data_IF_229684971732
#
_entry.id   IF_229684971732
#
_cell.length_a   1.000
_cell.length_b   1.000
_cell.length_c   1.000
_cell.angle_alpha   90.00
_cell.angle_beta   90.00
_cell.angle_gamma   90.00
#
_symmetry.space_group_name_H-M   'P 1'
#
loop_
_entity.id
_entity.type
_entity.pdbx_description
1 polymer ?
#
# COMPACT_ATOMS: atom_id res chain seq x y z
N UNK A 1 9.44 25.45 24.41
CA UNK A 1 10.02 26.28 23.36
C UNK A 1 9.36 25.23 21.71
N UNK A 2 8.56 25.53 21.07
CA UNK A 2 8.11 24.86 19.63
C UNK A 2 9.10 25.52 18.54
N UNK A 3 9.88 24.98 18.01
CA UNK A 3 10.75 25.54 16.72
C UNK A 3 9.76 25.78 15.57
N UNK A 4 9.45 26.95 15.77
CA UNK A 4 8.61 27.85 14.64
C UNK A 4 9.69 27.66 13.12
N UNK A 5 9.57 26.52 12.57
CA UNK A 5 10.03 26.63 11.40
C UNK A 5 9.50 27.58 10.58
N UNK A 6 10.05 28.72 10.66
CA UNK A 6 9.75 30.32 9.56
C UNK A 6 9.91 29.37 8.09
N UNK A 7 8.80 29.34 7.48
CA UNK A 7 8.68 29.22 6.24
C UNK A 7 9.29 30.17 5.21
N UNK A 8 10.37 30.35 4.51
CA UNK A 8 11.18 31.09 3.98
C UNK A 8 10.24 31.45 2.22
N UNK A 9 9.86 32.27 2.28
CA UNK A 9 9.14 31.87 1.25
C UNK A 9 9.22 33.17 0.07
N UNK A 10 10.32 32.46 -0.25
CA UNK A 10 11.65 33.17 -1.54
C UNK A 10 12.03 31.93 -1.94
N UNK A 11 11.83 30.83 -2.15
CA UNK A 11 12.28 29.74 -2.78
C UNK A 11 11.91 29.65 -4.20
N UNK A 12 12.79 30.00 -5.10
CA UNK A 12 12.01 29.59 -6.57
C UNK A 12 11.74 28.68 -6.92
N UNK A 13 10.94 28.29 -7.97
CA UNK A 13 10.11 26.70 -8.40
C UNK A 13 11.28 26.01 -8.61
N UNK A 14 12.10 26.47 -9.05
CA UNK A 14 13.65 25.48 -9.53
C UNK A 14 14.57 25.47 -8.45
N UNK A 15 14.57 25.55 -6.94
CA UNK A 15 14.88 25.37 -5.70
C UNK A 15 14.14 24.33 -5.52
N UNK A 16 12.91 24.82 -5.39
CA UNK A 16 11.58 23.86 -5.01
C UNK A 16 11.79 22.14 -5.55
N UNK A 17 11.73 22.37 -7.17
CA UNK A 17 12.19 21.14 -7.66
C UNK A 17 13.07 20.40 -7.42
N UNK A 18 14.63 21.08 -7.37
CA UNK A 18 15.91 20.27 -6.98
C UNK A 18 15.75 19.76 -5.79
N UNK A 19 15.15 20.62 -4.60
CA UNK A 19 15.03 20.14 -3.60
C UNK A 19 13.93 18.39 -3.48
N UNK A 20 12.92 18.75 -3.93
CA UNK A 20 11.95 17.36 -4.47
C UNK A 20 12.95 16.28 -4.79
N UNK A 21 13.74 16.53 -6.03
CA UNK A 21 14.53 15.64 -6.45
C UNK A 21 15.48 14.95 -5.72
N UNK A 22 16.13 16.02 -4.71
CA UNK A 22 17.12 15.43 -3.72
C UNK A 22 16.40 14.48 -2.87
N UNK A 23 15.42 14.83 -2.73
CA UNK A 23 14.81 14.05 -1.42
C UNK A 23 14.06 12.70 -1.81
N UNK A 24 13.65 12.38 -3.69
CA UNK A 24 13.46 11.34 -4.12
C UNK A 24 14.66 10.46 -4.30
N UNK A 25 15.78 11.09 -4.35
CA UNK A 25 16.72 10.45 -4.78
C UNK A 25 17.11 9.94 -3.38
N UNK A 26 17.69 10.21 -2.49
CA UNK A 26 17.63 10.37 -1.04
C UNK A 26 16.72 9.01 -0.42
N UNK A 27 15.59 9.21 -0.58
CA UNK A 27 14.63 7.84 0.22
C UNK A 27 14.75 6.97 -1.01
N UNK A 28 14.93 6.98 -2.25
CA UNK A 28 15.47 5.69 -2.96
C UNK A 28 16.78 4.94 -2.16
N UNK A 29 17.51 5.84 -1.93
CA UNK A 29 18.75 5.19 -1.55
C UNK A 29 18.40 4.80 -0.02
N UNK A 30 17.84 5.57 0.74
CA UNK A 30 17.90 4.94 2.15
C UNK A 30 16.61 3.65 2.19
N UNK A 31 15.26 3.52 0.97
CA UNK A 31 14.91 1.98 0.94
C UNK A 31 15.50 1.01 0.44
N UNK A 32 16.58 1.35 -0.57
CA UNK A 32 17.56 0.41 -1.04
C UNK A 32 18.29 -0.63 0.36
N UNK A 33 18.61 0.65 1.14
CA UNK A 33 19.73 -0.20 2.37
C UNK A 33 19.03 -0.78 2.79
N UNK A 34 17.38 -0.99 3.52
CA UNK A 34 16.62 -2.31 3.75
C UNK A 34 16.45 -3.34 2.54
N UNK A 35 16.19 -3.30 1.40
CA UNK A 35 16.06 -4.32 0.48
C UNK A 35 17.39 -5.76 0.50
N UNK A 36 17.27 -5.86 1.16
CA UNK A 36 18.36 -7.13 1.54
C UNK A 36 18.33 -8.40 0.13
N UNK A 37 16.35 -8.73 0.53
CA UNK A 37 16.08 -9.75 -0.34
C UNK A 37 14.54 -9.70 -0.65
N UNK A 38 14.25 -10.20 -1.69
CA UNK A 38 12.82 -9.99 -2.40
C UNK A 38 12.10 -11.04 -1.29
N UNK A 39 10.69 -10.56 -1.36
CA UNK A 39 9.78 -11.16 0.09
C UNK A 39 9.58 -13.11 -0.65
N UNK A 40 9.50 -13.03 -1.98
CA UNK A 40 9.67 -14.43 -3.19
C UNK A 40 10.49 -15.50 -2.24
N UNK A 41 12.20 -15.10 -2.76
CA UNK A 41 12.93 -15.43 -2.17
C UNK A 41 13.02 -15.99 -0.70
N UNK A 42 12.15 -15.26 0.12
CA UNK A 42 11.70 -15.89 1.65
C UNK A 42 11.10 -17.25 1.29
N UNK A 43 9.92 -16.66 0.98
CA UNK A 43 8.67 -17.71 0.58
C UNK A 43 8.84 -18.77 0.03
N UNK A 44 10.11 -18.87 -1.19
CA UNK A 44 10.55 -20.26 -1.35
C UNK A 44 10.61 -21.36 0.20
N UNK A 45 11.00 -21.04 1.09
CA UNK A 45 11.66 -21.94 2.22
C UNK A 45 10.19 -22.02 2.79
N UNK A 46 8.95 -21.81 2.45
CA UNK A 46 7.44 -22.01 2.67
C UNK A 46 6.77 -23.35 1.69
N UNK A 47 5.98 -24.02 2.32
CA UNK A 47 5.44 -25.49 1.74
C UNK A 47 4.41 -24.97 0.88
N UNK A 48 4.23 -25.36 -0.34
CA UNK A 48 3.01 -25.13 -1.18
C UNK A 48 2.07 -25.25 -0.66
N UNK A 49 1.01 -24.52 -0.92
CA UNK A 49 -0.68 -24.31 -0.38
C UNK A 49 -0.85 -25.56 -1.16
N UNK A 50 -1.25 -26.82 -0.77
CA UNK A 50 -2.21 -27.88 -1.16
C UNK A 50 -3.54 -27.50 -2.48
N UNK A 51 -3.83 -27.79 -3.22
CA UNK A 51 -4.96 -27.63 -4.16
C UNK A 51 -6.34 -27.54 -3.54
N UNK A 52 -6.79 -26.69 -3.80
CA UNK A 52 -8.11 -26.40 -2.27
C UNK A 52 -9.18 -26.19 -3.61
N UNK A 53 -10.58 -26.59 -3.31
CA UNK A 53 -11.62 -26.76 -4.20
C UNK A 53 -12.42 -25.60 -3.78
N UNK A 54 -12.97 -24.31 -4.03
CA UNK A 54 -13.91 -23.48 -3.60
C UNK A 54 -15.01 -23.80 -4.17
N UNK A 55 -16.43 -23.74 -4.03
CA UNK A 55 -17.64 -23.84 -4.30
C UNK A 55 -18.83 -22.87 -3.73
N UNK A 56 -19.55 -22.27 -4.85
CA UNK A 56 -20.29 -21.35 -4.45
C UNK A 56 -21.52 -22.09 -3.45
N UNK A 57 -21.52 -21.44 -2.17
CA UNK A 57 -22.20 -22.04 -1.21
C UNK A 57 -23.97 -21.12 -0.73
N UNK A 58 -23.89 -19.99 -1.71
CA UNK A 58 -24.55 -19.19 -1.41
C UNK A 58 -24.77 -18.23 -2.85
N UNK A 59 -26.46 -18.01 -3.03
CA UNK A 59 -26.24 -17.12 -4.35
C UNK A 59 -27.19 -16.22 -3.56
N UNK A 60 -26.69 -14.91 -3.48
CA UNK A 60 -27.74 -13.65 -3.15
C UNK A 60 -28.39 -13.17 -3.70
N UNK A 61 -29.54 -13.34 -3.88
CA UNK A 61 -30.68 -12.58 -4.98
C UNK A 61 -31.59 -11.12 -4.41
N UNK A 62 -31.98 -10.13 -4.73
CA UNK A 62 -32.95 -9.12 -4.55
C UNK A 62 -32.59 -8.16 -4.73
N UNK A 63 -31.31 -7.51 -5.76
CA UNK A 63 -30.81 -6.36 -6.18
C UNK A 63 -31.88 -6.43 -7.63
N UNK A 64 -32.32 -5.02 -7.93
CA UNK A 64 -32.63 -5.10 -9.64
C UNK A 64 -31.82 -3.98 -10.36
N UNK A 65 -30.77 -4.09 -9.55
CA UNK A 65 -29.40 -3.38 -10.68
C UNK A 65 -28.07 -4.14 -10.23
N UNK A 66 -26.91 -3.26 -11.05
CA UNK A 66 -25.93 -3.97 -10.78
C UNK A 66 -25.29 -3.89 -9.02
N UNK A 67 -25.09 -4.50 -8.34
CA UNK A 67 -24.64 -4.27 -6.99
C UNK A 67 -22.78 -3.44 -7.60
N UNK A 68 -23.14 -2.64 -6.92
CA UNK A 68 -22.04 -1.58 -6.77
C UNK A 68 -20.59 -1.76 -5.74
N UNK A 69 -20.73 -2.17 -4.49
CA UNK A 69 -20.10 -2.58 -3.09
C UNK A 69 -20.80 -3.71 -2.59
N UNK A 70 -20.45 -4.51 -1.71
CA UNK A 70 -20.36 -4.95 -0.83
C UNK A 70 -19.52 -4.98 0.31
N UNK A 71 -19.74 -5.34 2.22
CA UNK A 71 -19.07 -5.26 3.24
C UNK A 71 -19.31 -6.18 3.72
N UNK A 72 -18.51 -7.02 4.79
CA UNK A 72 -18.70 -7.65 5.55
C UNK A 72 -19.36 -7.25 6.86
N UNK A 73 -20.27 -7.77 7.86
CA UNK A 73 -20.34 -7.66 9.15
C UNK A 73 -19.33 -7.91 10.03
N UNK A 74 -19.21 -7.04 11.40
CA UNK A 74 -18.26 -7.17 12.08
C UNK A 74 -18.71 -8.97 12.57
N UNK A 75 -20.10 -9.33 12.85
CA UNK A 75 -20.50 -10.07 13.92
C UNK A 75 -20.17 -11.46 13.15
N UNK A 76 -19.55 -11.72 12.46
CA UNK A 76 -19.00 -13.14 11.54
C UNK A 76 -20.42 -13.90 11.26
N UNK A 77 -21.64 -12.94 11.00
CA UNK A 77 -22.73 -13.74 10.32
C UNK A 77 -22.84 -13.42 9.30
N UNK A 78 -22.35 -14.83 8.46
CA UNK A 78 -22.01 -14.74 7.00
C UNK A 78 -20.30 -14.13 6.87
#
# INVERSE_FOLDING_TARGET
>A
MAVVVERNVTESIDDLVREAESLKTRLEEERAKFNDMELTTVADKLESLPPFSTKSRRILKGHQGKVLAIDWSNDKRH
#
